data_IF_417548963652
#
_entry.id   IF_417548963652
#
_cell.length_a   1.000
_cell.length_b   1.000
_cell.length_c   1.000
_cell.angle_alpha   90.00
_cell.angle_beta   90.00
_cell.angle_gamma   90.00
#
_symmetry.space_group_name_H-M   'P 1'
#
loop_
_entity.id
_entity.type
_entity.pdbx_description
1 polymer ?
#
# COMPACT_ATOMS: atom_id res chain seq x y z
N UNK A 1 -11.77 -4.02 15.05
CA UNK A 1 -10.52 -2.60 14.58
C UNK A 1 -9.98 -2.45 16.16
N UNK A 2 -8.73 -2.91 16.39
CA UNK A 2 -7.99 -2.93 17.87
C UNK A 2 -7.50 -1.58 18.24
N UNK A 3 -6.91 -0.45 16.46
CA UNK A 3 -6.98 0.73 17.01
C UNK A 3 -7.64 1.50 17.48
N UNK A 4 -9.11 1.78 16.74
CA UNK A 4 -9.79 2.66 16.72
C UNK A 4 -10.82 2.42 18.31
N UNK A 5 -10.36 1.01 18.46
CA UNK A 5 -11.58 0.66 19.73
C UNK A 5 -10.47 1.21 21.05
N UNK A 6 -9.58 1.55 20.68
CA UNK A 6 -8.59 1.87 21.96
C UNK A 6 -7.63 1.10 22.34
N UNK A 7 -7.79 -0.49 21.66
CA UNK A 7 -6.98 -1.18 22.10
C UNK A 7 -5.47 -1.32 21.84
N UNK A 8 -4.95 -0.53 21.31
CA UNK A 8 -3.22 -0.38 20.59
C UNK A 8 -2.88 0.94 19.78
N UNK A 9 -1.99 -0.03 19.56
CA UNK A 9 -1.17 1.26 18.06
C UNK A 9 -0.48 0.46 17.33
N UNK A 10 -0.62 0.82 15.71
CA UNK A 10 -0.02 -0.18 14.36
C UNK A 10 1.06 0.92 14.10
N UNK A 11 2.16 0.35 13.96
CA UNK A 11 2.85 0.95 12.43
C UNK A 11 2.34 0.45 10.98
N UNK A 12 2.48 1.49 10.22
CA UNK A 12 1.58 1.16 8.75
C UNK A 12 1.92 1.81 7.84
N UNK A 13 2.24 1.05 6.60
CA UNK A 13 2.19 2.06 4.99
C UNK A 13 1.86 3.40 5.52
N UNK A 14 2.51 4.50 4.28
CA UNK A 14 2.07 5.30 4.46
C UNK A 14 0.58 5.73 3.73
N UNK A 15 0.52 4.89 2.84
CA UNK A 15 -0.92 4.71 2.27
C UNK A 15 -2.17 4.29 2.84
N UNK A 16 -2.36 3.86 3.85
CA UNK A 16 -3.01 3.70 4.97
C UNK A 16 -3.87 5.16 4.94
N UNK A 17 -2.79 5.89 5.34
CA UNK A 17 -3.74 7.43 5.92
C UNK A 17 -4.87 7.72 4.84
N UNK A 18 -5.01 7.01 3.40
CA UNK A 18 -6.06 7.14 2.85
C UNK A 18 -7.22 7.04 3.60
N UNK A 19 -7.21 6.37 3.57
CA UNK A 19 -8.32 5.36 5.33
C UNK A 19 -8.31 6.32 5.98
N UNK A 20 -9.44 7.44 6.28
CA UNK A 20 -9.85 8.07 7.47
C UNK A 20 -10.99 7.62 8.01
N UNK A 21 -10.10 6.90 8.90
CA UNK A 21 -10.68 5.75 10.16
C UNK A 21 -11.09 6.81 11.71
N UNK A 22 -12.72 6.68 12.17
CA UNK A 22 -12.97 7.52 13.04
C UNK A 22 -11.91 7.10 13.85
N UNK A 23 -12.00 7.57 14.85
CA UNK A 23 -10.97 7.44 16.49
C UNK A 23 -9.56 7.45 16.10
N UNK A 24 -8.78 7.34 14.87
CA UNK A 24 -7.59 6.79 14.72
C UNK A 24 -6.87 8.26 14.64
N UNK A 25 -5.75 8.67 15.11
CA UNK A 25 -4.60 9.39 14.74
C UNK A 25 -3.75 9.21 14.33
N UNK A 26 -3.21 9.17 12.78
CA UNK A 26 -2.09 8.80 12.19
C UNK A 26 -0.78 9.94 12.93
N UNK A 27 0.24 9.61 13.44
CA UNK A 27 1.67 9.86 13.96
C UNK A 27 2.99 10.04 12.89
N UNK A 28 3.47 10.66 12.49
CA UNK A 28 4.86 10.43 12.01
C UNK A 28 5.75 9.82 12.62
N UNK A 29 6.73 8.30 12.21
CA UNK A 29 7.46 8.14 13.28
C UNK A 29 9.03 8.87 12.20
N UNK A 30 9.78 9.05 13.22
CA UNK A 30 11.00 10.03 12.94
C UNK A 30 11.89 9.30 11.98
N UNK A 31 12.35 7.87 12.21
CA UNK A 31 12.90 7.39 11.63
C UNK A 31 12.07 6.19 10.57
N UNK A 32 11.54 6.31 9.73
CA UNK A 32 10.50 5.67 8.79
C UNK A 32 11.12 4.98 7.75
N UNK A 33 11.12 3.59 8.61
CA UNK A 33 11.30 2.35 7.01
C UNK A 33 10.44 2.19 6.11
N UNK A 34 11.22 2.41 5.12
CA UNK A 34 10.38 1.88 3.94
C UNK A 34 9.65 0.21 3.55
N UNK A 35 8.49 0.23 3.01
CA UNK A 35 8.46 -1.57 2.64
C UNK A 35 7.73 -1.15 1.48
N UNK A 36 8.18 -2.44 0.38
CA UNK A 36 8.16 -2.52 -0.67
C UNK A 36 6.62 -3.36 -1.50
N UNK A 37 6.01 -2.40 -2.16
CA UNK A 37 4.85 -3.01 -3.15
C UNK A 37 5.11 -3.49 -4.25
N UNK A 38 4.81 -4.77 -4.34
CA UNK A 38 5.24 -5.35 -5.55
C UNK A 38 4.12 -5.77 -6.73
N UNK A 39 4.14 -5.83 -7.77
CA UNK A 39 3.75 -6.84 -8.80
C UNK A 39 3.88 -8.10 -9.86
N UNK A 40 3.42 -8.90 -9.39
CA UNK A 40 3.46 -10.31 -9.52
C UNK A 40 2.59 -10.83 -10.21
N UNK A 41 2.71 -11.76 -11.14
CA UNK A 41 2.05 -12.68 -12.61
C UNK A 41 2.71 -13.86 -12.65
N UNK A 42 2.25 -14.65 -12.98
CA UNK A 42 2.78 -16.07 -13.80
C UNK A 42 2.94 -16.00 -14.60
N UNK A 43 4.55 -17.10 -14.85
CA UNK A 43 5.34 -16.56 -16.31
C UNK A 43 4.88 -17.72 -17.22
N UNK A 44 3.88 -18.56 -16.84
CA UNK A 44 3.43 -19.22 -17.98
C UNK A 44 1.92 -19.17 -18.55
N UNK A 45 1.53 -18.00 -17.81
CA UNK A 45 0.12 -17.17 -18.26
C UNK A 45 0.42 -16.00 -18.86
N UNK A 46 0.01 -15.66 -20.15
CA UNK A 46 0.29 -14.25 -20.99
C UNK A 46 -1.63 -13.67 -20.96
N UNK A 47 -1.62 -12.98 -20.45
CA UNK A 47 -3.14 -11.85 -21.07
C UNK A 47 -2.87 -10.98 -21.61
N UNK A 48 -3.31 -10.20 -22.31
CA UNK A 48 -3.18 -9.01 -23.12
C UNK A 48 -3.54 -8.11 -21.72
N UNK A 49 -4.58 -8.75 -21.26
CA UNK A 49 -5.22 -7.35 -20.09
C UNK A 49 -4.21 -7.11 -19.07
N UNK A 50 -3.11 -8.40 -18.97
CA UNK A 50 -2.11 -8.45 -17.52
C UNK A 50 -1.53 -7.37 -17.84
N UNK A 51 -0.98 -7.88 -19.17
CA UNK A 51 0.35 -6.91 -19.57
C UNK A 51 0.19 -5.81 -19.80
N UNK A 52 -0.91 -5.13 -20.29
CA UNK A 52 -1.26 -3.55 -20.18
C UNK A 52 -1.77 -3.25 -19.13
N UNK A 53 -1.95 -3.51 -17.81
CA UNK A 53 -2.31 -3.14 -16.52
C UNK A 53 -0.97 -2.92 -15.93
N UNK A 54 -0.21 -3.88 -16.07
CA UNK A 54 1.64 -3.77 -15.52
C UNK A 54 2.43 -2.82 -16.52
N UNK A 55 2.31 -2.50 -17.67
CA UNK A 55 2.82 -0.88 -18.42
C UNK A 55 2.27 -0.07 -17.37
N UNK A 56 0.83 0.03 -17.44
CA UNK A 56 0.23 1.49 -17.03
C UNK A 56 0.96 1.36 -15.19
N UNK A 57 0.90 0.38 -14.46
CA UNK A 57 1.70 0.97 -13.35
C UNK A 57 3.11 0.64 -13.15
N UNK A 58 3.72 0.65 -13.85
CA UNK A 58 5.42 0.45 -14.23
C UNK A 58 5.65 2.34 -14.69
N UNK A 59 4.33 2.82 -15.96
CA UNK A 59 4.57 3.96 -15.86
C UNK A 59 4.59 5.12 -14.53
N UNK A 60 2.79 4.92 -14.30
CA UNK A 60 2.37 5.44 -12.92
C UNK A 60 3.79 5.11 -12.14
N UNK A 61 4.77 4.81 -11.99
CA UNK A 61 5.74 4.60 -10.80
C UNK A 61 6.94 5.54 -11.53
N UNK A 62 7.32 5.34 -12.29
CA UNK A 62 8.14 6.24 -13.15
C UNK A 62 7.88 7.75 -12.85
N UNK A 63 6.83 8.20 -13.06
CA UNK A 63 6.34 9.51 -12.65
C UNK A 63 6.47 9.87 -10.82
#
# INVERSE_FOLDING_TARGET
MFVAAGHGVAVVPRSVRSLSLEGVTYVPLTDAETVGLLLARRTDRVSPATSRVAALIEECVRD
#
